data_IF_544458872995
#
_entry.id   IF_544458872995
#
_cell.length_a   1.000
_cell.length_b   1.000
_cell.length_c   1.000
_cell.angle_alpha   90.00
_cell.angle_beta   90.00
_cell.angle_gamma   90.00
#
_symmetry.space_group_name_H-M   'P 1'
#
loop_
_entity.id
_entity.type
_entity.pdbx_description
1 polymer ?
#
# COMPACT_ATOMS: atom_id res chain seq x y z
N UNK A 1 11.40 -0.57 10.16
CA UNK A 1 10.56 0.17 10.39
C UNK A 1 10.77 1.88 10.16
N UNK A 2 12.10 2.64 10.15
CA UNK A 2 12.01 3.75 9.87
C UNK A 2 12.88 4.13 8.78
N UNK A 3 13.17 3.07 7.59
CA UNK A 3 12.71 3.06 6.05
C UNK A 3 11.67 3.53 5.73
N UNK A 4 10.74 2.90 6.23
CA UNK A 4 9.40 2.65 5.56
C UNK A 4 8.73 4.02 5.81
N UNK A 5 8.38 4.19 7.04
CA UNK A 5 7.85 5.62 7.79
C UNK A 5 8.53 6.92 7.09
N UNK A 6 9.70 6.68 6.79
CA UNK A 6 10.31 7.41 6.05
C UNK A 6 9.85 7.54 4.63
N UNK A 7 9.64 6.38 3.53
CA UNK A 7 9.25 6.27 2.55
C UNK A 7 7.79 6.72 2.18
N UNK A 8 7.13 6.52 3.22
CA UNK A 8 5.70 6.59 3.23
C UNK A 8 5.41 7.95 3.29
N UNK A 9 6.41 9.07 4.48
CA UNK A 9 6.17 10.39 4.15
C UNK A 9 6.92 11.11 3.36
N UNK A 10 8.03 10.88 2.87
CA UNK A 10 8.56 10.90 1.24
C UNK A 10 7.37 11.01 -0.12
N UNK A 11 6.67 9.82 0.00
CA UNK A 11 5.82 9.81 -0.96
C UNK A 11 3.99 10.31 -0.87
N UNK A 12 3.88 10.64 0.59
CA UNK A 12 3.13 11.79 1.03
C UNK A 12 3.13 13.03 0.65
N UNK A 13 4.70 13.22 0.69
CA UNK A 13 4.99 14.98 0.32
C UNK A 13 4.83 14.99 -1.24
N UNK A 14 5.75 14.05 -1.58
CA UNK A 14 5.92 14.20 -3.25
C UNK A 14 4.35 14.34 -4.17
N UNK A 15 3.30 13.30 -3.21
CA UNK A 15 1.83 13.52 -4.19
C UNK A 15 1.55 14.49 -3.78
N UNK A 16 1.41 15.20 -2.45
CA UNK A 16 0.75 16.66 -2.18
C UNK A 16 1.58 17.98 -2.95
N UNK A 17 2.84 17.90 -3.60
CA UNK A 17 3.77 18.63 -4.58
C UNK A 17 3.11 19.06 -5.68
N UNK A 18 2.67 17.46 -6.20
CA UNK A 18 2.25 17.29 -7.93
C UNK A 18 0.73 17.71 -7.62
N UNK A 19 0.21 17.98 -6.44
CA UNK A 19 -1.21 18.11 -6.81
C UNK A 19 -1.32 19.35 -6.18
N UNK A 20 -1.55 20.63 -6.91
CA UNK A 20 -1.97 21.94 -7.01
C UNK A 20 -2.97 21.91 -6.43
N UNK A 21 -3.22 21.59 -5.39
CA UNK A 21 -5.14 21.55 -4.60
C UNK A 21 -5.19 20.92 -3.26
N UNK A 22 -6.40 20.97 -3.02
CA UNK A 22 -7.09 20.10 -1.97
C UNK A 22 -6.50 18.52 -2.25
N UNK A 23 -5.73 17.56 -2.06
CA UNK A 23 -5.69 15.92 -2.27
C UNK A 23 -7.50 15.32 -2.22
N UNK A 24 -8.02 14.98 -3.58
CA UNK A 24 -9.06 14.31 -2.89
C UNK A 24 -9.19 12.94 -2.30
N UNK A 25 -10.33 12.29 -1.98
CA UNK A 25 -10.17 10.81 -1.62
C UNK A 25 -9.82 10.11 -2.57
N UNK A 26 -9.07 8.97 -2.43
CA UNK A 26 -8.01 7.88 -3.17
C UNK A 26 -7.50 8.55 -3.69
N UNK A 27 -6.59 9.58 -3.63
CA UNK A 27 -5.52 10.26 -4.75
C UNK A 27 -4.50 8.90 -5.15
N UNK A 28 -4.33 9.23 -6.29
CA UNK A 28 -3.44 8.14 -7.21
C UNK A 28 -2.12 7.72 -6.61
N UNK A 29 -1.16 8.86 -6.25
CA UNK A 29 -0.41 9.12 -5.70
C UNK A 29 -0.01 8.18 -4.14
N UNK A 30 -1.20 8.62 -3.53
CA UNK A 30 -1.27 7.78 -2.08
C UNK A 30 -1.47 6.73 -2.21
N UNK A 31 -2.07 6.27 -3.32
CA UNK A 31 -2.40 4.63 -3.60
C UNK A 31 -1.40 3.48 -3.94
N UNK A 32 -0.24 4.48 -4.75
CA UNK A 32 0.74 3.96 -5.46
C UNK A 32 1.63 3.86 -4.24
N UNK A 33 1.98 4.82 -3.32
CA UNK A 33 2.64 4.54 -2.15
C UNK A 33 2.64 3.73 -1.08
N UNK A 34 1.04 3.85 -0.75
CA UNK A 34 0.53 2.50 -0.12
C UNK A 34 1.08 1.14 -0.69
N UNK A 35 0.33 0.94 -1.91
CA UNK A 35 1.11 -0.31 -2.20
C UNK A 35 2.61 -0.67 -2.51
N UNK A 36 2.80 0.14 -2.49
CA UNK A 36 4.54 0.10 -2.70
C UNK A 36 4.99 -0.54 -1.06
N UNK A 37 4.51 0.54 0.30
CA UNK A 37 4.45 0.51 1.52
C UNK A 37 3.88 -1.70 1.74
N UNK A 38 2.82 -1.67 1.41
CA UNK A 38 2.44 -2.96 1.80
C UNK A 38 2.89 -4.05 1.32
N UNK A 39 3.93 -3.84 0.10
CA UNK A 39 4.45 -4.54 -0.24
C UNK A 39 5.92 -5.13 -0.05
N UNK A 40 6.63 -4.09 0.31
CA UNK A 40 7.99 -3.88 1.12
C UNK A 40 7.77 -4.40 2.84
N UNK A 41 6.77 -4.31 3.37
CA UNK A 41 6.11 -5.03 4.63
C UNK A 41 5.60 -6.10 4.37
N UNK A 42 5.12 -7.08 3.86
CA UNK A 42 4.87 -8.03 3.50
C UNK A 42 6.14 -8.96 3.33
N UNK A 43 7.36 -8.29 2.19
CA UNK A 43 8.25 -9.25 2.62
C UNK A 43 9.00 -10.09 3.65
N UNK A 44 8.92 -9.06 5.31
CA UNK A 44 9.63 -9.68 5.76
C UNK A 44 8.58 -10.74 7.01
N UNK A 45 7.53 -10.89 6.84
CA UNK A 45 6.32 -12.22 7.16
C UNK A 45 7.09 -13.26 6.16
N UNK A 46 6.70 -13.16 4.53
CA UNK A 46 7.62 -14.23 3.97
C UNK A 46 8.75 -14.65 3.88
N UNK A 47 10.19 -13.66 4.72
CA UNK A 47 11.51 -14.19 4.51
C UNK A 47 11.41 -14.94 5.44
N UNK A 48 10.78 -14.67 7.02
CA UNK A 48 10.55 -15.66 7.91
C UNK A 48 9.91 -16.70 7.50
N UNK A 49 9.00 -16.96 6.73
CA UNK A 49 8.02 -17.79 6.21
C UNK A 49 8.86 -18.80 5.29
N UNK A 50 9.47 -18.16 4.62
CA UNK A 50 10.01 -19.20 3.20
C UNK A 50 11.64 -18.55 3.49
N UNK A 51 12.68 -19.31 4.09
CA UNK A 51 13.89 -19.23 4.13
C UNK A 51 14.44 -18.94 2.56
N UNK A 52 15.25 -17.99 2.41
CA UNK A 52 15.77 -17.81 1.20
C UNK A 52 14.51 -16.92 0.27
N UNK A 53 13.72 -16.58 0.52
CA UNK A 53 12.43 -15.96 -0.35
C UNK A 53 13.18 -14.49 -0.03
N UNK A 54 14.52 -13.78 -0.27
CA UNK A 54 15.11 -12.71 -0.59
C UNK A 54 15.60 -12.92 -1.52
N UNK A 55 15.98 -14.22 -2.19
CA UNK A 55 16.06 -14.06 -3.48
C UNK A 55 15.53 -13.28 -4.82
N UNK A 56 16.24 -13.04 -5.84
CA UNK A 56 15.65 -12.02 -6.46
C UNK A 56 14.58 -12.26 -7.24
N UNK A 57 14.18 -13.81 -8.13
CA UNK A 57 13.65 -14.04 -8.80
C UNK A 57 12.63 -14.36 -7.92
N UNK A 58 12.64 -14.59 -7.01
CA UNK A 58 11.05 -14.69 -5.67
C UNK A 58 10.42 -13.25 -5.84
N UNK A 59 11.47 -12.12 -5.27
CA UNK A 59 11.04 -11.15 -4.99
C UNK A 59 10.57 -10.46 -6.45
N UNK A 60 10.62 -10.46 -7.47
CA UNK A 60 10.09 -10.17 -8.77
C UNK A 60 8.86 -10.60 -9.01
N UNK A 61 8.63 -12.19 -8.70
CA UNK A 61 7.67 -13.28 -8.80
C UNK A 61 6.46 -12.16 -8.20
N UNK A 62 6.77 -12.21 -6.97
CA UNK A 62 5.71 -11.32 -5.90
C UNK A 62 5.32 -10.20 -6.11
N UNK A 63 6.67 -9.09 -6.96
CA UNK A 63 6.44 -7.93 -7.18
C UNK A 63 5.49 -7.76 -8.50
N UNK A 64 5.30 -8.87 -9.73
CA UNK A 64 4.74 -8.73 -11.34
C UNK A 64 3.41 -8.11 -10.64
N UNK A 65 2.34 -8.59 -10.28
CA UNK A 65 1.45 -7.87 -9.88
C UNK A 65 1.07 -5.90 -9.86
N UNK A 66 2.46 -5.21 -9.37
CA UNK A 66 2.56 -4.12 -9.20
C UNK A 66 3.00 -3.25 -10.09
N UNK A 67 4.01 -4.25 -10.97
CA UNK A 67 4.29 -3.90 -12.52
C UNK A 67 3.79 -3.39 -13.79
N UNK A 68 2.58 -4.84 -13.47
CA UNK A 68 1.89 -4.89 -14.59
C UNK A 68 0.61 -3.80 -14.41
N UNK A 69 0.28 -3.53 -12.92
CA UNK A 69 -0.66 -1.93 -11.89
C UNK A 69 0.00 -1.19 -13.31
N UNK A 70 1.34 -0.84 -12.80
CA UNK A 70 2.16 0.61 -13.18
C UNK A 70 2.03 0.77 -14.69
N UNK A 71 2.49 -0.31 -15.65
CA UNK A 71 2.30 -0.27 -16.83
C UNK A 71 1.39 0.04 -17.76
N UNK A 72 0.05 -0.51 -16.48
CA UNK A 72 -1.32 0.01 -17.11
C UNK A 72 -1.46 1.50 -17.45
N UNK A 73 -0.86 2.11 -15.89
CA UNK A 73 -1.29 3.25 -15.30
C UNK A 73 -0.76 4.40 -16.32
N UNK A 74 1.10 3.55 -16.60
CA UNK A 74 1.62 4.31 -17.57
C UNK A 74 0.71 4.54 -19.38
N UNK A 75 0.57 3.46 -19.62
CA UNK A 75 -0.48 3.52 -20.54
C UNK A 75 -1.63 4.30 -20.51
N UNK A 76 -2.34 4.10 -19.49
CA UNK A 76 -3.38 4.91 -19.79
C UNK A 76 -3.11 6.47 -19.67
N UNK A 77 -2.02 7.10 -18.99
CA UNK A 77 -1.78 8.45 -18.67
C UNK A 77 -1.29 8.80 -20.27
N UNK A 78 -1.00 7.91 -21.11
CA UNK A 78 -0.14 7.94 -22.37
C UNK A 78 -1.22 7.96 -23.01
N UNK A 79 -2.13 7.60 -22.90
CA UNK A 79 -3.33 7.68 -23.93
C UNK A 79 -4.37 8.67 -23.53
N UNK A 80 -4.12 9.91 -22.09
CA UNK A 80 -4.57 11.15 -22.24
C UNK A 80 -5.72 10.73 -20.93
N UNK A 81 -5.76 9.46 -20.25
CA UNK A 81 -6.81 9.59 -19.25
C UNK A 81 -6.44 10.53 -18.73
N UNK A 82 -7.98 11.34 -18.23
CA UNK A 82 -7.87 12.12 -16.97
C UNK A 82 -7.86 12.22 -15.52
N UNK A 83 -7.08 12.22 -14.79
CA UNK A 83 -7.24 12.46 -13.27
C UNK A 83 -8.63 12.58 -12.87
N UNK A 84 -9.64 11.62 -12.02
CA UNK A 84 -10.88 12.37 -11.82
C UNK A 84 -10.68 12.73 -9.79
N UNK A 85 -11.20 13.98 -9.84
CA UNK A 85 -11.23 14.55 -8.79
C UNK A 85 -11.96 13.73 -7.69
N UNK A 86 -11.56 13.17 -6.84
CA UNK A 86 -13.29 12.66 -5.80
C UNK A 86 -13.09 13.01 -4.85
N UNK A 87 -14.01 14.14 -4.23
CA UNK A 87 -14.17 14.72 -3.03
C UNK A 87 -15.36 13.90 -2.21
N UNK A 88 -16.24 13.26 -2.47
CA UNK A 88 -17.37 12.59 -1.69
C UNK A 88 -17.30 11.37 -2.34
N UNK A 89 -17.89 10.07 -1.49
CA UNK A 89 -18.34 9.35 -1.88
C UNK A 89 -19.40 9.11 -2.48
N UNK A 90 -20.34 10.21 -2.85
CA UNK A 90 -21.04 10.39 -3.98
C UNK A 90 -20.55 10.26 -5.83
N UNK A 91 -19.42 11.21 -5.70
CA UNK A 91 -18.11 11.28 -6.83
C UNK A 91 -18.23 9.93 -7.12
N UNK A 92 -17.47 8.91 -6.00
CA UNK A 92 -16.96 8.00 -6.66
C UNK A 92 -18.23 7.05 -7.03
N UNK A 93 -18.96 7.19 -6.68
CA UNK A 93 -20.18 5.94 -7.09
C UNK A 93 -20.88 6.33 -9.01
N UNK A 94 -20.86 7.55 -8.48
CA UNK A 94 -21.30 8.46 -9.74
C UNK A 94 -19.92 7.67 -11.21
N UNK A 95 -18.26 7.69 -10.68
CA UNK A 95 -17.77 7.56 -11.24
C UNK A 95 -16.83 6.91 -11.84
N UNK A 96 -17.38 5.34 -11.04
CA UNK A 96 -17.31 4.06 -10.64
C UNK A 96 -16.85 3.37 -11.88
N UNK A 97 -16.93 3.36 -13.09
CA UNK A 97 -16.98 2.64 -14.11
C UNK A 97 -15.77 3.79 -15.22
N UNK A 98 -15.38 5.07 -14.47
CA UNK A 98 -14.11 5.42 -14.93
C UNK A 98 -13.14 4.42 -15.03
N UNK A 99 -11.75 4.51 -15.92
CA UNK A 99 -10.66 3.36 -16.19
C UNK A 99 -9.62 4.11 -15.20
N UNK A 100 -9.61 5.56 -14.57
CA UNK A 100 -9.18 6.25 -13.67
C UNK A 100 -8.99 5.56 -12.06
N UNK A 101 -10.60 5.35 -12.01
CA UNK A 101 -11.28 5.22 -10.88
C UNK A 101 -10.69 3.30 -10.38
N UNK A 102 -10.90 2.38 -11.50
CA UNK A 102 -11.09 1.14 -11.53
C UNK A 102 -9.51 0.82 -11.50
N UNK A 103 -8.64 1.60 -11.76
CA UNK A 103 -7.13 1.20 -11.52
C UNK A 103 -7.02 1.67 -9.92
N UNK A 104 -7.70 2.81 -9.38
CA UNK A 104 -7.71 2.90 -8.09
C UNK A 104 -8.00 1.69 -7.24
N UNK A 105 -8.87 1.56 -7.18
CA UNK A 105 -9.27 0.26 -6.73
C UNK A 105 -8.98 -0.91 -6.70
N UNK A 106 -8.26 -1.44 -8.11
CA UNK A 106 -7.21 -2.79 -8.20
C UNK A 106 -6.26 -2.26 -7.41
N UNK A 107 -5.70 -1.06 -7.10
CA UNK A 107 -4.39 -0.91 -6.52
C UNK A 107 -4.63 -0.80 -5.01
N UNK A 108 -5.97 -0.52 -4.46
CA UNK A 108 -6.50 -0.40 -3.38
C UNK A 108 -6.91 -2.32 -2.99
N UNK A 109 -7.31 -2.74 -3.86
CA UNK A 109 -7.32 -4.16 -3.82
C UNK A 109 -6.20 -5.07 -3.09
N UNK A 110 -5.14 -4.71 -4.44
CA UNK A 110 -3.75 -5.35 -4.36
C UNK A 110 -2.67 -5.04 -2.99
N UNK A 111 -3.32 -3.70 -2.58
CA UNK A 111 -2.46 -3.44 -1.21
C UNK A 111 -3.40 -4.41 -0.01
N UNK A 112 -5.08 -4.49 -0.20
CA UNK A 112 -5.29 -5.26 0.90
C UNK A 112 -4.98 -6.84 1.19
N UNK A 113 -4.50 -7.27 0.00
CA UNK A 113 -4.09 -8.62 -0.58
C UNK A 113 -2.63 -8.99 -0.29
N UNK A 114 -1.71 -7.74 -0.09
CA UNK A 114 -0.33 -7.60 1.02
C UNK A 114 -0.59 -7.67 2.33
N UNK A 115 -1.39 -6.52 2.49
CA UNK A 115 -1.79 -6.47 3.93
C UNK A 115 -2.16 -7.97 4.58
N UNK A 116 -3.15 -8.46 4.23
CA UNK A 116 -3.44 -10.09 4.22
C UNK A 116 -2.51 -11.16 4.48
N UNK A 117 -1.79 -11.10 3.75
CA UNK A 117 -0.44 -11.84 3.69
C UNK A 117 0.56 -11.31 5.11
N UNK A 118 0.78 -10.24 5.43
CA UNK A 118 1.58 -9.62 6.45
C UNK A 118 0.82 -10.29 7.78
N UNK A 119 -0.69 -10.53 8.04
CA UNK A 119 -1.09 -11.39 9.32
C UNK A 119 -1.58 -12.63 8.67
N UNK A 120 -1.36 -13.27 7.37
CA UNK A 120 -1.94 -14.78 7.13
C UNK A 120 -1.02 -15.55 7.36
N UNK A 121 0.26 -14.95 7.18
CA UNK A 121 1.69 -15.92 7.22
C UNK A 121 2.29 -16.19 8.19
N UNK A 122 2.34 -15.28 8.89
CA UNK A 122 2.94 -15.78 10.65
C UNK A 122 2.02 -16.64 11.06
N UNK A 123 0.97 -16.16 11.32
CA UNK A 123 -0.38 -17.35 11.87
C UNK A 123 -0.52 -18.59 11.03
N UNK A 124 0.00 -18.69 9.78
CA UNK A 124 -0.14 -20.07 9.04
C UNK A 124 1.08 -20.98 9.79
N UNK A 125 1.98 -19.94 10.23
CA UNK A 125 3.86 -20.74 10.70
C UNK A 125 3.78 -21.12 11.92
N UNK A 126 3.14 -20.92 12.84
CA UNK A 126 3.12 -20.68 14.18
C UNK A 126 2.17 -22.00 14.51
N UNK A 127 1.59 -22.59 13.56
CA UNK A 127 1.12 -23.79 13.77
C UNK A 127 2.14 -25.11 13.18
N UNK A 128 2.87 -24.76 12.59
CA UNK A 128 3.56 -25.90 11.63
C UNK A 128 5.27 -25.63 12.82
N UNK A 129 5.51 -24.50 12.97
CA UNK A 129 7.00 -24.47 13.91
C UNK A 129 6.96 -23.65 14.94
N UNK A 130 7.96 -24.00 15.76
CA UNK A 130 8.27 -23.10 17.11
C UNK A 130 8.56 -21.65 16.52
N UNK A 131 7.51 -20.72 16.34
CA UNK A 131 8.04 -19.29 16.16
C UNK A 131 8.04 -18.53 17.43
N UNK A 132 8.92 -17.62 17.26
CA UNK A 132 8.72 -16.97 18.24
C UNK A 132 7.57 -16.03 18.79
N UNK A 133 7.28 -15.79 20.06
CA UNK A 133 6.13 -14.98 20.09
C UNK A 133 6.52 -13.54 20.23
N UNK A 134 7.37 -12.76 20.24
CA UNK A 134 7.86 -11.97 19.69
C UNK A 134 8.39 -11.60 18.30
N UNK A 135 8.51 -12.77 17.53
CA UNK A 135 7.84 -12.13 15.81
C UNK A 135 6.81 -12.11 15.40
N UNK A 136 5.61 -12.99 15.86
CA UNK A 136 4.32 -12.73 15.46
C UNK A 136 4.05 -11.44 16.32
N UNK A 137 4.38 -10.82 17.61
CA UNK A 137 3.77 -9.62 17.96
C UNK A 137 4.37 -8.30 17.02
N UNK A 138 5.81 -8.59 16.05
CA UNK A 138 6.25 -7.53 15.35
C UNK A 138 5.32 -7.63 14.05
N UNK A 139 5.09 -8.77 13.52
CA UNK A 139 4.14 -8.81 12.10
C UNK A 139 3.33 -8.60 12.75
N UNK A 140 2.39 -8.62 13.50
CA UNK A 140 1.03 -8.25 14.30
C UNK A 140 1.00 -6.64 14.46
N UNK A 141 2.28 -5.73 14.80
CA UNK A 141 2.81 -4.02 15.05
C UNK A 141 2.70 -3.67 14.16
N UNK A 142 3.52 -4.21 12.56
CA UNK A 142 3.74 -3.83 11.19
C UNK A 142 2.13 -3.94 10.64
N UNK A 143 1.40 -5.13 10.74
CA UNK A 143 0.19 -5.22 10.07
C UNK A 143 -1.17 -4.17 10.81
N UNK A 144 -0.75 -3.52 11.59
CA UNK A 144 -1.78 -2.40 12.37
C UNK A 144 -0.92 -1.37 11.54
N UNK A 145 0.93 -0.95 11.50
CA UNK A 145 0.79 0.36 11.00
C UNK A 145 0.52 0.36 9.52
N UNK A 146 0.65 -0.65 9.10
CA UNK A 146 0.01 -0.43 7.01
C UNK A 146 -1.96 -0.56 6.76
N UNK A 147 -2.35 -1.01 8.08
CA UNK A 147 -3.83 -0.55 8.32
C UNK A 147 -4.29 1.03 8.63
N UNK A 148 -3.33 1.29 10.01
CA UNK A 148 -3.48 2.82 10.27
C UNK A 148 -3.03 3.75 8.29
N UNK A 149 -1.92 3.62 8.19
CA UNK A 149 -1.29 4.29 6.99
C UNK A 149 -2.36 4.24 5.47
N UNK A 150 -3.04 2.76 5.38
CA UNK A 150 -4.11 2.75 4.73
C UNK A 150 -5.27 3.51 4.61
N UNK A 151 -5.76 4.13 6.04
CA UNK A 151 -6.74 4.88 5.97
C UNK A 151 -5.77 6.49 6.00
N UNK A 152 -5.09 6.84 6.95
CA UNK A 152 -4.39 8.44 5.49
C UNK A 152 -3.92 8.18 4.29
N UNK A 153 -4.02 7.23 3.62
CA UNK A 153 -3.91 6.93 1.71
C UNK A 153 -5.24 7.10 1.34
N UNK A 154 -6.32 6.47 1.98
CA UNK A 154 -7.59 7.26 1.52
C UNK A 154 -8.03 8.17 1.66
N UNK A 155 -7.89 9.00 2.90
CA UNK A 155 -8.75 9.71 3.31
C UNK A 155 -7.32 10.59 4.07
N UNK A 156 -6.60 11.69 2.93
CA UNK A 156 -5.70 12.55 3.27
C UNK A 156 -5.59 13.34 4.14
N UNK A 157 -5.55 13.28 5.47
CA UNK A 157 -5.36 14.20 6.71
C UNK A 157 -3.53 14.38 7.05
N UNK A 158 -3.46 15.81 6.82
CA UNK A 158 -1.58 15.81 7.20
C UNK A 158 -1.85 15.44 8.91
N UNK A 159 -2.96 15.48 10.01
CA UNK A 159 -2.82 15.20 11.13
C UNK A 159 -3.09 13.91 11.65
N UNK A 160 -3.50 13.57 10.72
CA UNK A 160 -3.07 11.77 10.79
C UNK A 160 -1.96 11.16 10.48
N UNK A 161 -1.27 11.81 9.10
CA UNK A 161 0.19 11.33 8.94
C UNK A 161 0.98 11.90 10.15
N UNK A 162 0.70 12.67 10.61
CA UNK A 162 1.42 13.31 12.21
C UNK A 162 1.22 12.14 13.03
N UNK A 163 0.21 12.11 13.21
CA UNK A 163 -0.01 10.60 14.28
C UNK A 163 0.89 9.25 13.74
N UNK A 164 0.45 8.76 12.99
CA UNK A 164 1.31 8.12 12.23
C UNK A 164 2.79 7.78 12.43
N UNK A 165 3.53 8.82 12.13
CA UNK A 165 4.84 9.08 12.02
C UNK A 165 5.00 8.86 13.67
N UNK A 166 4.22 9.66 14.72
CA UNK A 166 4.60 9.51 15.92
C UNK A 166 4.22 8.39 16.34
N UNK A 167 3.40 7.41 16.49
CA UNK A 167 3.13 6.08 16.93
C UNK A 167 4.24 4.78 16.00
N UNK A 168 4.72 5.15 15.12
CA UNK A 168 5.40 4.14 13.80
C UNK A 168 6.30 4.19 13.51
#
# INVERSE_FOLDING_TARGET
NGIFCCSAIVASFFSRIIVNGEPGILHPGMLLALLCTCYLQSIYPLNISMPGFLQWERMWRYARPILVLLAIYIAAAAMGSRIVYIYSVGDLLENILSSDILLRLCALGLSLLYIMNIFLLPHRMARHANVPHYLLGYCFFMGLSVVFYTYVAIDFDVRLLAVYVILF
#
